data_IF_875539268863
#
_entry.id   IF_875539268863
#
_cell.length_a   1.000
_cell.length_b   1.000
_cell.length_c   1.000
_cell.angle_alpha   90.00
_cell.angle_beta   90.00
_cell.angle_gamma   90.00
#
_symmetry.space_group_name_H-M   'P 1'
#
loop_
_entity.id
_entity.type
_entity.pdbx_description
1 polymer ?
#
# COMPACT_ATOMS: atom_id res chain seq x y z
N UNK A 1 101.29 -4.96 25.47
CA UNK A 1 99.56 -4.01 26.54
C UNK A 1 99.72 -2.98 26.18
N UNK A 2 98.55 -2.81 25.59
CA UNK A 2 97.17 -1.45 25.61
C UNK A 2 97.88 0.09 25.15
N UNK A 3 97.57 0.45 24.39
CA UNK A 3 96.15 1.12 23.83
C UNK A 3 95.81 2.47 23.19
N UNK A 4 95.64 2.24 22.12
CA UNK A 4 94.73 3.54 21.13
C UNK A 4 95.06 5.07 21.59
N UNK A 5 95.17 6.05 21.24
CA UNK A 5 94.10 7.44 20.71
C UNK A 5 94.18 7.99 19.26
N UNK A 6 92.76 7.95 18.26
CA UNK A 6 92.76 8.33 17.57
C UNK A 6 93.36 9.68 16.60
N UNK A 7 93.74 9.86 15.30
CA UNK A 7 93.38 10.51 14.43
C UNK A 7 91.98 10.77 14.03
N UNK A 8 91.22 11.82 13.81
CA UNK A 8 89.94 12.89 13.86
C UNK A 8 90.50 12.66 12.32
N UNK A 9 89.83 11.90 11.50
CA UNK A 9 89.54 12.09 9.75
C UNK A 9 87.92 13.14 9.57
N UNK A 10 87.49 13.68 9.69
CA UNK A 10 86.26 14.47 9.17
C UNK A 10 85.87 13.97 7.81
N UNK A 11 84.86 13.11 7.99
CA UNK A 11 84.01 13.02 6.26
C UNK A 11 82.64 13.43 6.36
N UNK A 12 82.74 14.54 5.62
CA UNK A 12 81.13 15.35 5.21
C UNK A 12 80.30 14.45 4.43
N UNK A 13 79.65 13.60 4.88
CA UNK A 13 78.47 13.25 3.67
C UNK A 13 77.47 14.12 3.85
N UNK A 14 77.66 14.83 2.60
CA UNK A 14 76.39 15.55 1.77
C UNK A 14 75.01 14.52 1.53
N UNK A 15 73.92 13.90 2.48
CA UNK A 15 72.62 13.65 2.13
C UNK A 15 71.76 14.64 1.13
N UNK A 16 71.73 14.39 0.09
CA UNK A 16 71.33 14.61 -1.28
C UNK A 16 69.82 13.89 -0.43
N UNK A 17 69.05 14.99 0.23
CA UNK A 17 67.83 14.74 0.16
C UNK A 17 66.84 14.78 -1.19
N UNK A 18 66.32 13.02 -1.78
CA UNK A 18 65.47 13.34 -2.96
C UNK A 18 64.31 13.91 -2.73
N UNK A 19 63.74 15.21 -2.82
CA UNK A 19 62.13 15.17 -2.56
C UNK A 19 61.69 14.34 -4.19
N UNK A 20 61.27 12.87 -3.70
CA UNK A 20 59.81 12.40 -4.71
C UNK A 20 58.93 13.33 -4.99
N UNK A 21 58.63 14.09 -6.31
CA UNK A 21 57.34 15.02 -6.80
C UNK A 21 56.21 13.91 -6.71
N UNK A 22 55.39 12.95 -5.48
CA UNK A 22 54.27 12.47 -5.52
C UNK A 22 53.37 12.90 -6.45
N UNK A 23 52.74 12.22 -7.45
CA UNK A 23 52.12 12.86 -8.41
C UNK A 23 50.64 12.88 -7.34
N UNK A 24 50.32 14.02 -7.21
CA UNK A 24 48.72 14.22 -6.54
C UNK A 24 47.68 13.58 -7.44
N UNK A 25 47.11 12.49 -6.89
CA UNK A 25 45.99 11.68 -7.56
C UNK A 25 44.98 12.28 -7.39
N UNK A 26 44.50 13.32 -8.16
CA UNK A 26 43.45 14.45 -8.13
C UNK A 26 41.95 13.79 -8.17
N UNK A 27 41.77 12.51 -8.34
CA UNK A 27 40.48 12.00 -8.29
C UNK A 27 40.78 10.19 -7.21
N UNK A 28 39.39 10.19 -6.42
CA UNK A 28 40.05 8.68 -5.54
C UNK A 28 39.86 7.93 -6.50
N UNK A 29 40.72 6.64 -6.07
CA UNK A 29 41.21 5.44 -7.14
C UNK A 29 40.02 4.61 -6.77
N UNK A 30 38.87 4.81 -6.15
CA UNK A 30 37.85 3.60 -6.12
C UNK A 30 36.54 4.10 -6.16
N UNK A 31 36.30 5.49 -6.89
CA UNK A 31 34.80 5.70 -6.62
C UNK A 31 33.70 4.62 -7.40
N UNK A 32 33.01 3.94 -7.18
CA UNK A 32 32.00 3.14 -7.40
C UNK A 32 31.42 3.42 -8.48
N UNK A 33 31.06 3.29 -9.42
CA UNK A 33 30.06 3.33 -10.58
C UNK A 33 28.95 2.73 -10.30
N UNK A 34 28.00 3.45 -11.51
CA UNK A 34 26.55 3.49 -11.44
C UNK A 34 26.47 3.71 -12.74
N UNK A 35 26.33 2.64 -13.89
CA UNK A 35 26.30 3.03 -15.22
C UNK A 35 24.87 3.72 -15.58
N UNK A 36 24.95 4.38 -16.70
CA UNK A 36 23.93 5.14 -17.09
C UNK A 36 22.48 4.16 -17.12
N UNK A 37 22.78 3.10 -17.76
CA UNK A 37 21.60 2.32 -18.07
C UNK A 37 21.23 1.25 -16.91
N UNK A 38 21.74 1.59 -16.12
CA UNK A 38 21.62 0.37 -14.84
C UNK A 38 20.45 0.89 -14.58
N UNK A 39 19.43 0.30 -13.14
CA UNK A 39 18.79 0.27 -12.75
C UNK A 39 18.60 1.36 -11.02
N UNK A 40 19.87 0.96 -10.70
CA UNK A 40 20.31 2.50 -9.69
C UNK A 40 20.49 3.52 -10.62
N UNK A 41 20.63 3.77 -11.34
CA UNK A 41 20.51 5.19 -12.24
C UNK A 41 19.11 5.78 -12.71
N UNK A 42 18.39 5.08 -12.51
CA UNK A 42 16.96 4.60 -13.15
C UNK A 42 16.39 5.10 -11.91
N UNK A 43 16.31 4.09 -10.75
CA UNK A 43 15.69 4.66 -9.58
C UNK A 43 16.18 6.06 -8.51
N UNK A 44 17.84 6.21 -9.22
CA UNK A 44 18.00 7.72 -8.48
C UNK A 44 17.60 8.84 -9.25
N UNK A 45 17.34 8.80 -10.53
CA UNK A 45 16.71 9.68 -11.56
C UNK A 45 15.12 9.95 -10.88
N UNK A 46 14.83 8.84 -10.74
CA UNK A 46 13.02 8.34 -10.03
C UNK A 46 12.63 9.64 -9.14
N UNK A 47 13.61 9.31 -8.15
CA UNK A 47 13.02 9.36 -6.84
C UNK A 47 13.71 10.95 -6.87
N UNK A 48 14.88 11.38 -7.78
CA UNK A 48 15.48 13.08 -7.65
C UNK A 48 14.34 14.00 -7.97
N UNK A 49 13.46 13.43 -9.46
CA UNK A 49 13.17 14.45 -10.36
C UNK A 49 11.12 13.99 -9.98
N UNK A 50 10.72 13.25 -8.62
CA UNK A 50 9.63 13.28 -7.91
C UNK A 50 9.67 14.80 -6.97
N UNK A 51 9.16 15.60 -7.94
CA UNK A 51 8.60 16.79 -6.81
C UNK A 51 7.86 16.64 -5.90
N UNK A 52 7.85 17.25 -4.81
CA UNK A 52 6.73 17.81 -3.86
C UNK A 52 5.34 18.87 -4.26
N UNK A 53 5.05 18.14 -5.87
CA UNK A 53 3.77 19.13 -6.44
C UNK A 53 2.78 18.69 -5.89
N UNK A 54 2.47 17.88 -5.09
CA UNK A 54 1.23 17.29 -4.43
C UNK A 54 1.01 16.78 -3.07
N UNK A 55 1.98 17.33 -2.02
CA UNK A 55 1.96 16.82 -0.40
C UNK A 55 2.80 15.06 -0.34
N UNK A 56 3.31 14.56 -1.60
CA UNK A 56 3.57 13.21 -0.88
C UNK A 56 4.76 13.00 -0.31
N UNK A 57 4.18 11.97 0.80
CA UNK A 57 5.76 11.78 1.52
C UNK A 57 6.52 11.41 1.30
N UNK A 58 7.97 11.86 0.60
CA UNK A 58 9.07 11.14 0.16
C UNK A 58 9.54 10.50 1.13
N UNK A 59 9.69 9.60 1.30
CA UNK A 59 10.38 9.33 2.39
C UNK A 59 11.88 9.52 2.90
N UNK A 60 13.01 9.66 1.69
CA UNK A 60 13.83 10.16 1.70
C UNK A 60 14.42 11.30 1.08
N UNK A 61 15.34 12.45 1.78
CA UNK A 61 15.50 13.76 1.07
C UNK A 61 17.01 13.55 1.32
N UNK A 62 17.93 13.68 -0.21
CA UNK A 62 19.06 14.03 0.19
C UNK A 62 19.71 15.75 0.52
N UNK A 63 20.75 15.58 1.52
CA UNK A 63 21.29 16.76 2.17
C UNK A 63 22.33 17.23 1.00
N UNK A 64 22.80 18.03 0.41
CA UNK A 64 23.64 19.22 -0.46
C UNK A 64 24.69 19.71 0.57
N UNK A 65 25.61 20.33 0.15
CA UNK A 65 25.86 19.75 -1.26
C UNK A 65 26.99 18.25 -1.38
N UNK A 66 27.23 17.37 -2.27
CA UNK A 66 27.83 16.65 -2.89
C UNK A 66 28.52 16.43 -4.31
N UNK A 67 29.30 15.65 -4.39
CA UNK A 67 30.36 15.63 -5.57
C UNK A 67 30.14 14.26 -6.45
N UNK A 68 30.09 14.71 -7.96
CA UNK A 68 29.41 13.39 -8.39
C UNK A 68 30.52 13.69 -9.70
N UNK A 69 31.12 12.21 -9.84
CA UNK A 69 32.01 12.27 -10.78
C UNK A 69 31.38 11.63 -12.44
N UNK A 70 32.04 12.13 -13.67
CA UNK A 70 31.53 11.29 -14.77
C UNK A 70 32.36 10.41 -15.57
N UNK A 71 32.13 9.36 -15.72
CA UNK A 71 32.98 8.50 -16.78
C UNK A 71 32.93 8.37 -18.23
N UNK A 72 33.12 8.31 -18.98
CA UNK A 72 33.16 7.79 -20.39
C UNK A 72 33.47 6.68 -20.37
N UNK A 73 32.92 5.65 -21.25
CA UNK A 73 33.03 4.25 -22.12
C UNK A 73 34.27 3.73 -21.85
N UNK A 74 35.44 4.47 -21.90
CA UNK A 74 36.77 3.60 -21.15
C UNK A 74 36.93 3.43 -19.54
N UNK A 75 35.88 4.25 -19.06
CA UNK A 75 35.88 3.80 -17.63
C UNK A 75 36.52 5.11 -16.60
N UNK A 76 37.20 5.80 -17.45
CA UNK A 76 37.67 6.89 -17.28
C UNK A 76 37.15 8.24 -16.54
N UNK A 77 37.36 8.87 -15.67
CA UNK A 77 37.14 10.33 -15.15
C UNK A 77 37.36 11.15 -16.12
N UNK A 78 36.42 11.91 -16.73
CA UNK A 78 36.31 12.89 -17.95
C UNK A 78 36.11 14.25 -16.80
N UNK A 79 35.17 14.31 -15.74
CA UNK A 79 34.48 15.59 -15.52
C UNK A 79 34.20 15.05 -13.86
N UNK A 80 34.24 16.10 -13.17
CA UNK A 80 33.88 16.47 -11.36
C UNK A 80 32.68 17.42 -11.33
N UNK A 81 31.74 17.32 -10.55
CA UNK A 81 30.71 18.33 -10.61
C UNK A 81 29.97 18.26 -9.25
N UNK A 82 30.22 19.95 -8.38
CA UNK A 82 29.32 19.41 -7.03
C UNK A 82 27.55 20.05 -6.94
N UNK A 83 27.00 19.29 -6.79
CA UNK A 83 25.70 19.85 -6.78
C UNK A 83 25.06 20.14 -5.44
N UNK A 84 24.67 21.29 -5.86
CA UNK A 84 24.38 22.08 -4.55
C UNK A 84 22.55 21.83 -3.97
N UNK A 85 21.67 21.51 -5.00
CA UNK A 85 20.37 21.00 -4.71
C UNK A 85 19.76 19.92 -6.05
N UNK A 86 18.81 19.48 -5.51
CA UNK A 86 17.70 18.58 -6.11
C UNK A 86 17.98 18.95 -7.99
N UNK A 87 17.48 20.12 -7.96
CA UNK A 87 17.62 20.79 -9.40
C UNK A 87 18.71 20.43 -10.29
N UNK A 88 19.62 20.75 -9.21
CA UNK A 88 20.82 20.35 -10.43
C UNK A 88 21.29 19.41 -10.16
N UNK A 89 21.19 18.31 -9.14
CA UNK A 89 21.15 17.00 -9.20
C UNK A 89 20.28 16.41 -10.40
N UNK A 90 19.16 16.65 -10.59
CA UNK A 90 18.29 15.63 -11.46
C UNK A 90 18.98 16.37 -13.06
N UNK A 91 19.29 17.70 -13.06
CA UNK A 91 19.67 18.00 -14.56
C UNK A 91 21.13 17.24 -14.87
N UNK A 92 22.24 17.11 -13.97
CA UNK A 92 23.33 16.46 -14.10
C UNK A 92 23.01 14.72 -14.34
N UNK A 93 22.27 14.33 -14.11
CA UNK A 93 21.69 13.16 -14.10
C UNK A 93 21.05 13.00 -15.54
N UNK A 94 19.90 13.80 -16.07
CA UNK A 94 19.61 13.51 -17.40
C UNK A 94 20.72 14.34 -18.44
N UNK A 95 21.39 14.75 -18.45
CA UNK A 95 22.78 15.28 -19.20
C UNK A 95 23.65 13.91 -19.31
N UNK A 96 23.91 13.15 -18.28
CA UNK A 96 24.68 11.78 -18.25
C UNK A 96 24.13 10.97 -19.06
N UNK A 97 22.73 11.42 -19.22
CA UNK A 97 21.92 10.09 -20.14
C UNK A 97 22.29 10.25 -21.51
N UNK A 98 23.14 9.20 -21.80
CA UNK A 98 23.66 9.28 -23.40
C UNK A 98 24.91 10.08 -23.59
N UNK A 99 25.72 10.51 -22.74
CA UNK A 99 26.63 11.32 -22.97
C UNK A 99 27.80 10.53 -22.43
N UNK A 100 27.38 9.98 -20.83
CA UNK A 100 28.40 9.33 -20.26
C UNK A 100 28.33 7.91 -19.94
N UNK A 101 29.01 7.49 -19.93
CA UNK A 101 28.65 5.42 -19.76
C UNK A 101 28.21 5.38 -17.93
N UNK A 102 29.11 5.76 -17.16
CA UNK A 102 28.77 6.19 -15.95
C UNK A 102 28.67 7.52 -14.69
N UNK A 103 28.10 7.76 -13.90
CA UNK A 103 28.29 8.37 -12.77
C UNK A 103 29.12 7.70 -11.24
N UNK A 104 29.72 8.34 -10.10
CA UNK A 104 29.91 7.77 -9.35
C UNK A 104 29.87 9.21 -8.06
N UNK A 105 29.15 8.66 -7.08
CA UNK A 105 29.04 9.46 -6.00
C UNK A 105 30.13 9.82 -4.96
N UNK A 106 30.37 10.59 -4.39
CA UNK A 106 31.26 11.06 -3.50
C UNK A 106 30.86 10.77 -2.14
N UNK A 107 30.88 9.84 -1.87
CA UNK A 107 30.37 8.89 -0.59
C UNK A 107 31.47 9.14 0.67
N UNK A 108 30.68 9.65 1.74
CA UNK A 108 29.42 9.47 2.22
C UNK A 108 28.50 10.43 1.85
N UNK A 109 27.66 9.84 1.45
CA UNK A 109 26.33 10.91 1.31
C UNK A 109 24.90 10.77 2.49
N UNK A 110 24.65 12.09 2.52
CA UNK A 110 23.30 11.84 3.56
C UNK A 110 22.77 11.90 3.75
N UNK A 111 21.22 11.46 3.96
CA UNK A 111 19.79 11.75 3.83
C UNK A 111 19.01 12.04 4.79
N UNK A 112 18.09 12.42 5.03
CA UNK A 112 16.94 12.78 5.58
C UNK A 112 15.75 11.70 5.90
N UNK A 113 15.29 11.06 6.76
CA UNK A 113 13.66 10.09 6.55
C UNK A 113 12.88 11.06 6.94
N UNK A 114 11.97 10.40 6.65
CA UNK A 114 10.36 11.03 7.49
C UNK A 114 10.11 10.91 8.17
N UNK A 115 11.09 10.27 9.02
CA UNK A 115 10.85 10.73 10.79
C UNK A 115 11.61 11.65 11.15
N UNK A 116 12.17 12.76 9.81
CA UNK A 116 13.36 13.96 10.33
C UNK A 116 14.74 13.12 11.03
N UNK A 117 15.41 12.35 11.16
CA UNK A 117 16.46 11.38 11.80
C UNK A 117 17.02 11.28 10.11
N UNK A 118 18.87 11.50 10.67
CA UNK A 118 19.47 11.60 9.55
C UNK A 118 20.57 10.49 9.48
N UNK A 119 20.14 9.63 7.87
CA UNK A 119 21.25 8.75 7.76
C UNK A 119 22.26 8.89 6.76
N UNK A 120 23.52 8.08 6.53
CA UNK A 120 24.44 8.04 6.10
C UNK A 120 24.78 7.33 5.23
N UNK A 121 24.80 7.41 3.93
CA UNK A 121 24.64 6.24 3.07
C UNK A 121 26.49 6.30 2.35
N UNK A 122 27.05 4.75 2.33
CA UNK A 122 28.45 4.60 2.42
C UNK A 122 29.22 4.20 0.50
N UNK A 123 27.51 3.85 0.40
CA UNK A 123 28.25 2.98 -1.09
C UNK A 123 26.72 2.99 -1.94
N UNK A 124 27.11 2.49 -3.39
CA UNK A 124 25.93 1.69 -4.18
C UNK A 124 25.27 1.02 -3.75
N UNK A 125 25.61 -0.16 -3.05
CA UNK A 125 24.84 -1.46 -1.97
C UNK A 125 23.70 -0.76 -1.41
N UNK A 126 24.05 0.17 -0.43
CA UNK A 126 23.50 0.75 0.71
C UNK A 126 22.53 2.02 -0.21
N UNK A 127 22.67 3.06 -1.34
CA UNK A 127 22.52 3.37 -1.73
C UNK A 127 21.06 2.45 -2.37
N UNK A 128 21.43 1.97 -3.29
CA UNK A 128 20.52 0.88 -4.13
C UNK A 128 19.17 0.43 -2.75
N UNK A 129 19.60 -0.37 -1.74
CA UNK A 129 18.47 -0.87 -0.88
C UNK A 129 18.21 0.72 -0.21
N UNK A 130 18.41 1.78 0.05
CA UNK A 130 17.91 2.87 0.67
C UNK A 130 16.53 3.63 -0.39
N UNK A 131 16.96 3.45 -1.69
CA UNK A 131 16.12 3.55 -2.32
C UNK A 131 15.36 2.71 -2.51
N UNK A 132 15.45 1.47 -2.83
CA UNK A 132 14.53 0.10 -3.06
C UNK A 132 13.50 0.27 -1.65
N UNK A 133 13.94 0.08 -0.51
CA UNK A 133 13.01 0.37 0.68
C UNK A 133 12.18 1.90 0.42
N UNK A 134 12.71 2.43 -0.04
CA UNK A 134 11.73 4.10 -0.36
C UNK A 134 10.08 3.45 -0.52
N UNK A 135 11.09 3.62 -1.71
CA UNK A 135 9.74 2.72 -3.11
C UNK A 135 8.81 1.74 -2.83
N UNK A 136 9.18 1.07 -2.44
CA UNK A 136 8.34 -0.09 -1.24
C UNK A 136 7.06 0.42 -0.24
N UNK A 137 8.35 1.97 0.36
CA UNK A 137 6.89 1.96 1.17
C UNK A 137 6.18 3.22 0.37
N UNK A 138 6.46 3.54 0.04
CA UNK A 138 5.57 4.69 -0.83
C UNK A 138 4.46 4.23 -1.85
N UNK A 139 4.94 3.04 -1.96
CA UNK A 139 3.95 1.85 -2.39
C UNK A 139 2.92 1.26 -1.56
N UNK A 140 3.49 1.01 -0.95
CA UNK A 140 2.48 0.37 0.68
C UNK A 140 1.42 1.92 1.03
N UNK A 141 1.90 2.88 1.14
CA UNK A 141 1.16 3.98 1.52
C UNK A 141 -0.18 4.08 0.89
N UNK A 142 0.33 4.43 -0.31
CA UNK A 142 -0.41 4.29 -1.70
C UNK A 142 -1.49 3.32 -1.47
N UNK A 143 -1.21 2.30 -1.41
CA UNK A 143 -2.18 1.11 -1.86
C UNK A 143 -3.19 0.91 -0.70
N UNK A 144 -2.91 1.19 0.68
CA UNK A 144 -3.92 1.45 1.88
C UNK A 144 -4.38 2.54 1.45
N UNK A 145 -3.66 3.82 1.18
CA UNK A 145 -4.80 5.16 1.03
C UNK A 145 -5.38 4.77 -0.35
N UNK A 146 -5.84 3.69 -1.62
CA UNK A 146 -6.34 3.71 -2.25
C UNK A 146 -7.10 2.66 -1.52
N UNK A 147 -7.07 1.55 -0.84
CA UNK A 147 -7.74 0.39 -0.02
C UNK A 147 -8.98 1.12 0.44
N UNK A 148 -8.68 1.95 1.69
CA UNK A 148 -8.93 2.63 2.95
C UNK A 148 -10.42 4.09 2.46
N UNK A 149 -9.82 4.32 1.01
CA UNK A 149 -11.48 5.07 0.55
C UNK A 149 -12.60 4.53 1.17
N UNK A 150 -13.38 5.63 1.43
CA UNK A 150 -14.60 5.07 1.77
C UNK A 150 -15.64 4.41 0.57
N UNK A 151 -15.39 3.36 0.37
CA UNK A 151 -16.07 2.88 -0.82
C UNK A 151 -16.27 1.23 -0.95
N UNK A 152 -16.86 0.42 -1.15
CA UNK A 152 -17.08 -0.79 -1.40
C UNK A 152 -16.27 -1.47 -2.48
N UNK A 153 -16.00 -2.73 -2.01
CA UNK A 153 -14.59 -3.57 -3.48
C UNK A 153 -15.14 -4.57 -3.55
N UNK A 154 -16.01 -4.69 -4.72
CA UNK A 154 -16.46 -5.60 -5.38
C UNK A 154 -15.19 -6.89 -6.21
N UNK A 155 -15.52 -7.85 -6.00
CA UNK A 155 -14.37 -9.31 -6.36
C UNK A 155 -14.85 -9.94 -7.50
N UNK A 156 -13.98 -10.04 -8.76
CA UNK A 156 -14.33 -10.59 -9.92
C UNK A 156 -13.37 -11.81 -10.04
N UNK A 157 -13.55 -12.68 -10.40
CA UNK A 157 -12.54 -13.80 -10.85
C UNK A 157 -12.22 -14.15 -11.83
N UNK A 158 -10.56 -13.85 -12.20
CA UNK A 158 -10.49 -13.86 -13.82
C UNK A 158 -9.77 -15.50 -13.77
N UNK A 159 -10.46 -16.64 -12.92
CA UNK A 159 -9.88 -18.50 -13.19
C UNK A 159 -11.41 -18.69 -13.03
N UNK A 160 -11.19 -20.49 -13.22
CA UNK A 160 -12.36 -20.60 -13.32
C UNK A 160 -12.78 -20.81 -11.94
N UNK A 161 -12.10 -20.47 -10.74
CA UNK A 161 -12.65 -20.39 -9.59
C UNK A 161 -13.85 -19.07 -9.54
N UNK A 162 -15.02 -19.07 -9.91
CA UNK A 162 -16.03 -17.86 -9.84
C UNK A 162 -16.84 -18.01 -8.34
N UNK A 163 -16.18 -18.53 -7.55
CA UNK A 163 -17.09 -18.82 -6.57
C UNK A 163 -17.52 -17.47 -5.65
N UNK A 164 -16.18 -16.33 -6.01
CA UNK A 164 -16.46 -15.37 -5.01
C UNK A 164 -16.99 -13.80 -5.82
N UNK A 165 -17.49 -14.14 -6.90
CA UNK A 165 -17.26 -13.09 -8.37
C UNK A 165 -18.69 -12.26 -7.61
N UNK A 166 -19.28 -12.19 -6.57
CA UNK A 166 -20.50 -11.39 -5.86
C UNK A 166 -19.77 -11.32 -4.37
N UNK A 167 -18.52 -11.53 -4.19
CA UNK A 167 -17.99 -10.64 -2.94
C UNK A 167 -17.95 -9.64 -3.02
N UNK A 168 -17.96 -8.93 -1.96
CA UNK A 168 -17.84 -7.41 -1.55
C UNK A 168 -16.83 -7.58 -0.14
N UNK A 169 -15.38 -6.48 -0.19
CA UNK A 169 -14.84 -6.04 0.72
C UNK A 169 -14.80 -4.64 1.16
N UNK A 170 -15.13 -4.52 2.34
CA UNK A 170 -15.09 -2.71 2.78
C UNK A 170 -13.85 -2.65 4.04
N UNK A 171 -12.78 -1.86 3.69
CA UNK A 171 -11.27 -1.49 4.42
C UNK A 171 -11.41 -0.25 5.05
N UNK A 172 -11.10 -0.59 6.58
CA UNK A 172 -11.73 0.49 7.45
C UNK A 172 -9.95 0.94 7.52
N UNK A 173 -9.94 2.75 7.86
CA UNK A 173 -8.77 3.08 8.01
C UNK A 173 -7.74 2.97 9.32
N UNK A 174 -8.24 1.39 10.12
CA UNK A 174 -7.50 1.04 11.42
C UNK A 174 -6.87 -0.29 10.82
N UNK A 175 -7.13 -1.08 9.48
CA UNK A 175 -6.61 -1.91 8.85
C UNK A 175 -7.12 -3.39 8.89
N UNK A 176 -8.47 -3.38 9.66
CA UNK A 176 -9.90 -3.68 9.62
C UNK A 176 -11.01 -3.51 8.49
N UNK A 177 -11.92 -4.33 8.80
CA UNK A 177 -12.56 -4.34 7.63
C UNK A 177 -14.00 -5.83 7.55
N UNK A 178 -14.72 -5.36 6.63
CA UNK A 178 -16.03 -6.54 6.35
C UNK A 178 -15.58 -6.98 4.89
N UNK A 179 -15.72 -8.41 4.98
CA UNK A 179 -15.79 -9.61 3.68
C UNK A 179 -17.29 -10.18 4.08
N UNK A 180 -17.64 -9.60 2.49
CA UNK A 180 -18.93 -9.83 2.69
C UNK A 180 -19.30 -11.63 1.24
N UNK A 181 -19.50 -12.42 1.36
CA UNK A 181 -20.29 -13.28 0.68
C UNK A 181 -21.22 -14.49 0.60
N UNK A 182 -22.03 -14.76 -0.15
CA UNK A 182 -23.41 -15.14 0.13
C UNK A 182 -23.99 -15.21 1.43
N UNK A 183 -24.05 -13.60 1.51
CA UNK A 183 -25.31 -13.48 2.79
C UNK A 183 -23.88 -13.82 4.34
N UNK A 184 -22.87 -14.32 4.46
CA UNK A 184 -22.47 -14.01 5.51
C UNK A 184 -21.01 -12.90 5.43
N UNK A 185 -21.43 -12.22 6.46
CA UNK A 185 -19.84 -11.69 6.84
C UNK A 185 -19.31 -11.55 8.02
N UNK A 186 -17.72 -11.64 7.19
CA UNK A 186 -16.54 -11.60 8.02
C UNK A 186 -16.02 -10.75 8.36
N UNK A 187 -15.43 -10.44 10.26
CA UNK A 187 -14.23 -9.74 10.31
C UNK A 187 -13.72 -9.85 9.15
N UNK A 188 -12.38 -8.82 8.94
CA UNK A 188 -11.67 -9.18 8.23
C UNK A 188 -10.30 -8.07 8.49
N UNK A 189 -9.02 -8.59 8.51
CA UNK A 189 -7.94 -7.59 8.86
C UNK A 189 -7.33 -7.82 7.77
N UNK A 190 -6.34 -6.81 7.11
CA UNK A 190 -5.70 -6.81 5.97
C UNK A 190 -4.42 -5.80 6.29
N UNK A 191 -3.37 -6.41 5.52
CA UNK A 191 -1.91 -5.63 5.85
C UNK A 191 -1.24 -5.71 4.76
N UNK A 192 -0.87 -4.13 3.87
CA UNK A 192 0.00 -4.72 2.76
C UNK A 192 1.36 -4.55 3.34
N UNK A 193 2.52 -5.18 1.97
CA UNK A 193 3.70 -5.37 2.32
C UNK A 193 4.15 -6.03 1.52
N UNK A 194 5.92 -5.73 1.19
CA UNK A 194 6.66 -6.43 -0.14
C UNK A 194 7.42 -7.75 1.07
N UNK A 195 7.33 -8.32 -0.35
CA UNK A 195 8.15 -10.14 0.24
C UNK A 195 8.82 -10.21 -1.09
N UNK A 196 9.81 -10.21 -0.76
CA UNK A 196 10.97 -10.26 -2.46
C UNK A 196 10.90 -9.80 -3.64
N UNK A 197 10.72 -8.20 -3.37
CA UNK A 197 10.55 -6.83 -4.53
C UNK A 197 9.14 -7.07 -4.76
N UNK A 198 8.17 -8.19 -4.41
CA UNK A 198 6.43 -7.70 -5.17
C UNK A 198 5.93 -7.51 -4.30
N UNK A 199 4.77 -6.54 -4.54
CA UNK A 199 3.76 -6.04 -3.18
C UNK A 199 2.98 -7.64 -3.18
N UNK A 200 2.69 -7.50 -1.90
CA UNK A 200 1.60 -8.36 -0.97
C UNK A 200 0.64 -7.83 -0.35
N UNK A 201 -0.48 -8.17 -0.33
CA UNK A 201 -2.16 -8.04 0.54
C UNK A 201 -2.22 -9.28 1.38
N UNK A 202 -2.04 -9.26 2.39
CA UNK A 202 -2.79 -10.23 3.22
C UNK A 202 -4.17 -9.97 3.58
N UNK A 203 -5.58 -10.63 3.52
CA UNK A 203 -7.00 -10.79 3.72
C UNK A 203 -7.15 -11.91 4.58
N UNK A 204 -7.09 -11.33 5.92
CA UNK A 204 -7.56 -12.68 6.87
C UNK A 204 -9.07 -12.35 7.35
N UNK A 205 -9.45 -13.15 7.09
CA UNK A 205 -10.94 -13.23 7.74
C UNK A 205 -10.94 -14.35 9.36
N UNK A 206 -11.76 -13.53 9.78
CA UNK A 206 -11.62 -14.91 11.34
C UNK A 206 -12.38 -16.14 11.18
N UNK A 207 -12.26 -16.85 12.00
CA UNK A 207 -12.75 -18.22 12.06
C UNK A 207 -12.53 -19.49 11.15
N UNK A 208 -12.97 -20.44 10.88
CA UNK A 208 -12.61 -21.74 10.71
C UNK A 208 -12.75 -22.08 9.36
N UNK A 209 -13.84 -21.23 8.82
CA UNK A 209 -14.99 -21.49 7.53
C UNK A 209 -14.14 -21.49 6.21
N UNK A 210 -14.43 -22.65 5.04
CA UNK A 210 -14.18 -22.62 3.97
C UNK A 210 -13.92 -21.22 3.31
N UNK A 211 -14.51 -20.33 3.31
CA UNK A 211 -14.43 -19.11 2.90
C UNK A 211 -13.31 -18.02 3.30
N UNK A 212 -13.13 -18.80 4.94
CA UNK A 212 -11.79 -18.02 5.75
C UNK A 212 -10.34 -18.26 5.04
N UNK A 213 -10.85 -20.07 5.02
CA UNK A 213 -9.22 -20.76 4.62
C UNK A 213 -9.09 -20.94 3.43
N UNK A 214 -9.67 -19.93 2.41
CA UNK A 214 -10.16 -19.52 0.84
C UNK A 214 -9.24 -18.33 0.96
N UNK A 215 -9.13 -17.26 2.03
CA UNK A 215 -8.87 -16.21 1.69
C UNK A 215 -7.51 -15.70 2.68
N UNK A 216 -7.73 -16.71 3.68
CA UNK A 216 -6.55 -16.28 4.51
C UNK A 216 -4.94 -16.92 3.75
N UNK A 217 -4.65 -15.94 2.91
CA UNK A 217 -3.60 -16.71 2.11
C UNK A 217 -2.73 -15.22 1.85
N UNK A 218 -1.16 -15.40 1.72
CA UNK A 218 -0.90 -14.33 0.92
C UNK A 218 -1.11 -14.12 -0.33
N UNK A 219 -1.43 -12.99 -0.99
CA UNK A 219 -1.79 -12.44 -2.00
C UNK A 219 -0.88 -11.51 -2.94
N UNK A 220 -0.43 -11.93 -3.99
CA UNK A 220 0.51 -11.08 -4.39
C UNK A 220 -0.56 -10.30 -5.28
N UNK A 221 -0.20 -9.10 -4.94
CA UNK A 221 -0.83 -7.66 -5.71
C UNK A 221 0.03 -6.88 -6.47
N UNK A 222 -1.21 -6.59 -7.64
CA UNK A 222 -0.93 -5.31 -8.50
C UNK A 222 -1.84 -4.49 -8.67
N UNK A 223 -1.53 -3.04 -8.43
CA UNK A 223 -2.07 -2.37 -8.31
C UNK A 223 -2.12 -1.49 -9.93
N UNK A 224 -3.54 -1.77 -10.53
CA UNK A 224 -3.74 -1.35 -12.45
C UNK A 224 -4.03 0.28 -12.42
N UNK A 225 -5.09 0.60 -11.74
CA UNK A 225 -4.97 2.37 -11.06
C UNK A 225 -5.87 2.35 -10.37
N UNK A 226 -6.52 3.64 -9.55
CA UNK A 226 -6.94 4.17 -8.36
C UNK A 226 -8.25 3.31 -8.12
N UNK A 227 -8.80 2.62 -9.02
CA UNK A 227 -10.32 2.02 -8.62
C UNK A 227 -9.93 0.28 -8.82
N UNK A 228 -8.83 -0.06 -9.11
CA UNK A 228 -8.86 -1.34 -9.57
C UNK A 228 -7.23 -2.07 -9.25
N UNK A 229 -7.51 -3.18 -8.51
CA UNK A 229 -6.26 -3.79 -7.90
C UNK A 229 -6.51 -5.54 -8.03
N UNK A 230 -5.17 -6.00 -8.72
CA UNK A 230 -5.67 -7.40 -9.00
C UNK A 230 -4.54 -8.02 -7.61
N UNK A 231 -5.28 -9.44 -7.58
CA UNK A 231 -4.22 -9.98 -6.47
C UNK A 231 -4.42 -11.76 -7.11
N UNK A 232 -3.52 -11.94 -6.54
CA UNK A 232 -3.42 -12.96 -7.29
C UNK A 232 -2.27 -14.70 -6.20
N UNK A 233 -2.83 -15.89 -5.79
CA UNK A 233 -1.73 -16.78 -5.11
C UNK A 233 -1.70 -17.36 -6.92
N UNK A 234 -0.66 -18.81 -6.14
CA UNK A 234 -0.71 -20.03 -7.20
C UNK A 234 -1.58 -20.18 -8.19
N UNK A 235 -3.06 -20.65 -7.65
CA UNK A 235 -4.46 -21.21 -8.59
C UNK A 235 -5.05 -20.14 -8.67
N UNK A 236 -5.32 -18.87 -7.98
CA UNK A 236 -6.21 -18.15 -7.87
C UNK A 236 -5.76 -16.54 -8.52
N UNK A 237 -6.65 -15.88 -9.52
CA UNK A 237 -6.72 -14.61 -9.24
C UNK A 237 -7.73 -13.77 -9.36
N UNK A 238 -8.03 -12.70 -8.65
CA UNK A 238 -9.01 -11.46 -8.74
C UNK A 238 -8.94 -10.47 -9.23
N UNK A 239 -9.54 -9.81 -9.67
CA UNK A 239 -9.99 -8.59 -9.64
C UNK A 239 -10.49 -7.79 -8.45
N UNK A 240 -10.27 -7.08 -7.88
CA UNK A 240 -11.20 -5.82 -6.52
C UNK A 240 -11.21 -4.57 -7.49
N UNK A 241 -12.72 -4.70 -7.86
CA UNK A 241 -13.12 -3.24 -8.39
C UNK A 241 -13.69 -2.63 -7.06
N UNK A 242 -13.56 -1.28 -6.89
CA UNK A 242 -13.42 -0.20 -6.12
C UNK A 242 -15.20 0.33 -6.70
N UNK A 243 -16.30 0.48 -6.02
CA UNK A 243 -17.96 0.56 -6.16
C UNK A 243 -18.31 1.55 -5.24
N UNK A 244 -18.14 3.19 -5.51
CA UNK A 244 -18.04 3.88 -5.07
C UNK A 244 -19.87 4.75 -5.13
N UNK A 245 -20.82 4.24 -6.12
CA UNK A 245 -22.20 4.99 -6.49
C UNK A 245 -23.37 4.38 -5.49
N UNK A 246 -22.68 4.14 -4.11
CA UNK A 246 -23.27 3.83 -3.00
C UNK A 246 -23.16 5.28 -1.78
N UNK A 247 -23.85 6.17 -1.94
CA UNK A 247 -24.02 7.23 -1.14
C UNK A 247 -23.96 6.90 0.39
N UNK A 248 -22.91 6.60 0.81
CA UNK A 248 -22.44 7.01 2.66
C UNK A 248 -23.11 6.69 3.54
N UNK A 249 -24.83 5.73 3.58
CA UNK A 249 -25.52 5.60 4.34
C UNK A 249 -26.10 3.49 4.27
N UNK A 250 -24.90 2.91 3.89
CA UNK A 250 -24.88 1.78 3.25
C UNK A 250 -23.45 1.15 4.07
N UNK A 251 -23.15 1.14 5.08
CA UNK A 251 -22.44 0.86 5.59
C UNK A 251 -22.53 -0.93 5.30
N UNK A 252 -22.11 -1.67 4.75
CA UNK A 252 -21.89 -2.98 3.06
C UNK A 252 -22.35 -4.16 4.73
N UNK A 253 -23.89 -4.36 4.67
CA UNK A 253 -24.62 -5.67 5.16
C UNK A 253 -24.43 -5.48 7.08
N UNK A 254 -23.52 -4.46 7.62
CA UNK A 254 -23.98 -3.76 9.05
C UNK A 254 -25.30 -2.87 9.10
N UNK A 255 -26.45 -3.17 9.28
CA UNK A 255 -26.93 -1.93 9.80
C UNK A 255 -27.02 -1.63 11.20
N UNK A 256 -26.47 -0.17 11.40
CA UNK A 256 -25.80 0.07 12.50
C UNK A 256 -27.33 0.98 13.36
N UNK A 257 -27.69 0.86 14.53
CA UNK A 257 -28.79 1.96 15.11
C UNK A 257 -28.12 1.58 16.40
N UNK A 258 -28.52 3.00 17.31
CA UNK A 258 -28.41 2.91 18.56
C UNK A 258 -28.88 2.47 19.23
N UNK A 259 -28.12 1.85 20.41
CA UNK A 259 -28.94 1.16 21.68
C UNK A 259 -29.79 1.93 22.35
N UNK A 260 -30.96 1.22 22.71
CA UNK A 260 -32.18 2.14 23.26
C UNK A 260 -32.20 2.04 24.53
N UNK A 261 -32.42 3.85 25.45
CA UNK A 261 -32.03 3.56 26.34
C UNK A 261 -32.48 2.94 27.43
N UNK A 262 -31.40 2.18 28.44
CA UNK A 262 -31.27 0.89 29.22
C UNK A 262 -31.39 -0.26 28.58
N UNK A 263 -31.49 -0.38 27.81
CA UNK A 263 -31.82 -1.88 27.06
C UNK A 263 -30.11 -2.05 26.14
N UNK A 264 -29.16 -2.26 26.64
CA UNK A 264 -27.69 -2.82 25.86
C UNK A 264 -28.23 -4.21 25.03
N UNK A 265 -27.16 -3.84 23.89
CA UNK A 265 -27.60 -4.86 22.64
C UNK A 265 -29.03 -4.65 21.79
N UNK A 266 -29.82 -3.87 22.49
CA UNK A 266 -31.12 -3.51 21.63
C UNK A 266 -31.84 -2.32 21.12
N UNK A 267 -31.66 -2.58 19.61
CA UNK A 267 -31.78 -0.91 18.76
C UNK A 267 -33.14 -1.25 18.08
N UNK A 268 -33.93 0.03 17.89
CA UNK A 268 -35.22 -0.27 16.63
C UNK A 268 -34.33 0.28 15.28
N UNK A 269 -34.78 -0.81 14.34
CA UNK A 269 -34.23 -1.11 13.04
C UNK A 269 -35.76 -0.28 12.38
N UNK A 270 -35.66 0.29 11.10
CA UNK A 270 -36.56 0.66 10.21
C UNK A 270 -36.11 0.43 8.57
N UNK A 271 -36.56 -1.05 8.53
CA UNK A 271 -35.84 -1.45 7.28
C UNK A 271 -35.93 -0.94 6.00
N UNK A 272 -36.68 -0.36 6.05
CA UNK A 272 -37.26 0.92 4.79
C UNK A 272 -36.07 1.81 3.90
N UNK A 273 -35.52 2.41 5.16
CA UNK A 273 -34.61 3.12 5.27
C UNK A 273 -33.13 2.21 4.88
N UNK A 274 -33.20 0.87 4.84
CA UNK A 274 -32.47 0.13 3.98
C UNK A 274 -32.34 -0.07 2.59
N UNK A 275 -33.93 -0.14 2.20
CA UNK A 275 -34.15 -0.67 0.91
C UNK A 275 -33.50 -0.35 -0.36
N UNK A 276 -33.08 1.24 -0.76
CA UNK A 276 -32.46 1.52 -1.62
C UNK A 276 -30.81 1.30 -1.87
N UNK A 277 -30.46 0.69 -0.38
CA UNK A 277 -29.38 0.70 0.06
C UNK A 277 -29.27 -0.72 -0.78
N UNK A 278 -29.83 -1.82 -0.27
CA UNK A 278 -29.81 -3.08 -0.57
C UNK A 278 -29.89 -3.62 -2.34
N UNK A 279 -31.08 -2.50 -2.72
CA UNK A 279 -31.22 -2.10 -4.39
C UNK A 279 -30.04 -1.78 -5.40
N UNK A 280 -29.30 -0.69 -4.81
CA UNK A 280 -28.16 -0.51 -5.79
C UNK A 280 -27.14 -1.10 -5.73
N UNK A 281 -27.08 -2.62 -5.12
CA UNK A 281 -26.23 -3.72 -5.29
C UNK A 281 -26.70 -4.77 -6.24
N UNK A 282 -27.90 -4.96 -6.76
CA UNK A 282 -28.55 -5.46 -8.06
C UNK A 282 -27.92 -4.80 -9.62
N UNK A 283 -27.20 -5.84 -9.89
CA UNK A 283 -26.76 -5.33 -11.16
C UNK A 283 -27.74 -5.82 -12.35
N UNK A 284 -27.71 -4.43 -13.39
CA UNK A 284 -28.06 -4.75 -14.48
C UNK A 284 -29.97 -5.18 -14.55
N UNK A 285 -30.31 -4.87 -13.21
CA UNK A 285 -31.98 -4.80 -13.57
C UNK A 285 -32.63 -3.78 -13.29
N UNK A 286 -33.79 -3.11 -13.89
CA UNK A 286 -34.18 -2.03 -13.09
C UNK A 286 -34.73 -2.14 -11.78
N UNK A 287 -34.57 -1.41 -11.13
CA UNK A 287 -34.62 -1.60 -9.37
C UNK A 287 -36.30 -1.04 -9.09
N UNK A 288 -36.52 -0.47 -10.08
CA UNK A 288 -38.11 -0.31 -9.89
C UNK A 288 -39.20 -1.58 -9.66
N UNK A 289 -38.54 -2.68 -10.38
CA UNK A 289 -39.03 -3.91 -10.53
C UNK A 289 -38.67 -4.81 -9.81
N UNK A 290 -38.39 -4.49 -8.63
CA UNK A 290 -37.94 -5.03 -7.30
C UNK A 290 -38.30 -5.11 -6.13
N UNK A 291 -38.98 -5.73 -5.39
CA UNK A 291 -39.83 -6.03 -4.26
C UNK A 291 -38.93 -6.59 -3.37
N UNK A 292 -38.78 -5.95 -2.04
CA UNK A 292 -37.79 -6.41 -0.87
C UNK A 292 -38.67 -6.59 0.52
N UNK A 293 -38.50 -8.03 0.63
CA UNK A 293 -38.84 -8.47 1.94
C UNK A 293 -37.88 -9.17 2.77
N UNK A 294 -38.50 -8.97 4.14
CA UNK A 294 -37.78 -9.19 5.32
C UNK A 294 -37.76 -10.38 6.22
N UNK A 295 -37.30 -11.09 6.43
CA UNK A 295 -37.60 -12.18 7.31
C UNK A 295 -36.23 -12.32 8.17
N UNK A 296 -36.70 -13.42 9.27
CA UNK A 296 -35.74 -13.65 10.51
C UNK A 296 -34.63 -14.87 9.86
N UNK A 297 -35.46 -15.75 9.24
CA UNK A 297 -35.14 -17.05 8.97
C UNK A 297 -35.08 -17.59 7.14
N UNK A 298 -33.98 -17.98 6.96
CA UNK A 298 -33.85 -18.20 5.73
C UNK A 298 -35.39 -19.22 4.77
N UNK A 299 -35.63 -20.28 5.83
CA UNK A 299 -36.43 -20.88 5.52
C UNK A 299 -38.28 -19.66 5.37
N UNK A 300 -37.95 -19.31 6.37
CA UNK A 300 -39.21 -18.15 6.32
C UNK A 300 -39.34 -17.08 5.07
N UNK A 301 -38.23 -16.66 4.34
CA UNK A 301 -37.90 -16.34 3.44
C UNK A 301 -38.06 -16.98 1.95
N UNK A 302 -38.00 -18.27 1.90
CA UNK A 302 -38.22 -19.41 0.64
C UNK A 302 -39.35 -19.24 0.39
N UNK A 303 -40.26 -19.58 1.72
CA UNK A 303 -42.14 -19.62 1.33
C UNK A 303 -42.18 -18.84 1.47
N UNK A 304 -42.32 -17.14 1.91
CA UNK A 304 -42.68 -16.13 1.80
C UNK A 304 -43.23 -16.12 2.58
N UNK A 305 -42.88 -16.63 4.47
CA UNK A 305 -44.25 -16.01 5.58
C UNK A 305 -43.54 -15.80 6.29
N UNK A 306 -44.33 -14.90 7.31
CA UNK A 306 -43.71 -14.56 8.86
C UNK A 306 -42.86 -13.12 8.51
N UNK A 307 -43.34 -12.27 7.12
CA UNK A 307 -42.82 -11.11 6.76
C UNK A 307 -42.28 -10.61 8.09
N UNK A 308 -41.55 -9.69 8.34
CA UNK A 308 -41.10 -8.68 9.07
C UNK A 308 -41.13 -6.91 9.12
N UNK A 309 -42.02 -6.75 9.80
CA UNK A 309 -42.63 -5.52 9.72
C UNK A 309 -40.90 -4.23 9.17
N UNK A 310 -41.44 -4.04 8.19
CA UNK A 310 -40.12 -2.91 7.32
C UNK A 310 -40.35 -1.20 8.36
N UNK A 311 -41.06 -1.14 8.89
CA UNK A 311 -41.73 0.38 9.31
C UNK A 311 -40.87 0.57 10.90
N UNK A 312 -40.31 -0.65 11.32
CA UNK A 312 -39.99 -0.77 12.77
C UNK A 312 -39.43 -2.39 13.11
N UNK A 313 -38.40 -3.01 13.86
CA UNK A 313 -37.74 -4.29 14.14
C UNK A 313 -37.13 -4.09 15.19
N UNK A 314 -37.36 -4.57 16.30
CA UNK A 314 -36.48 -4.22 17.24
C UNK A 314 -35.89 -6.12 16.93
N UNK A 315 -34.23 -5.74 17.35
CA UNK A 315 -33.46 -7.17 16.93
C UNK A 315 -33.62 -7.68 18.28
N UNK A 316 -33.02 -9.27 18.08
CA UNK A 316 -33.09 -10.41 19.68
C UNK A 316 -31.82 -10.25 19.75
N UNK A 317 -30.66 -10.55 18.88
CA UNK A 317 -29.36 -10.81 19.63
C UNK A 317 -28.37 -9.42 19.14
N UNK A 318 -27.38 -9.38 19.60
CA UNK A 318 -26.31 -8.36 19.32
C UNK A 318 -25.40 -9.22 18.60
N UNK A 319 -24.75 -9.33 17.33
CA UNK A 319 -25.49 -8.58 16.05
C UNK A 319 -26.37 -10.15 16.02
N UNK A 320 -27.60 -9.18 14.85
CA UNK A 320 -27.97 -9.86 14.58
C UNK A 320 -28.32 -10.29 13.01
N UNK A 321 -28.47 -11.92 12.58
CA UNK A 321 -29.06 -11.99 11.26
C UNK A 321 -30.31 -11.91 10.88
N UNK A 322 -30.48 -11.06 9.87
CA UNK A 322 -31.97 -11.27 8.68
C UNK A 322 -31.73 -11.52 7.18
N UNK A 323 -32.57 -12.36 6.87
CA UNK A 323 -32.81 -12.33 5.58
C UNK A 323 -33.39 -11.37 5.06
N UNK A 324 -33.32 -10.98 3.61
CA UNK A 324 -33.98 -10.19 2.69
C UNK A 324 -34.13 -10.91 1.42
N UNK A 325 -35.48 -11.28 0.94
CA UNK A 325 -36.05 -11.66 -0.55
C UNK A 325 -36.10 -10.72 -1.68
N UNK A 326 -35.24 -10.45 -2.05
CA UNK A 326 -34.94 -9.42 -3.47
C UNK A 326 -36.24 -9.97 -4.02
N UNK A 327 -37.23 -9.97 -4.76
CA UNK A 327 -38.15 -10.30 -6.32
C UNK A 327 -38.64 -9.60 -6.97
N UNK A 328 -38.24 -10.03 -8.34
CA UNK A 328 -38.52 -9.12 -9.29
C UNK A 328 -39.88 -9.39 -9.69
N UNK A 329 -40.63 -8.39 -9.78
CA UNK A 329 -41.94 -8.31 -9.70
C UNK A 329 -43.10 -9.01 -11.69
N UNK A 330 -41.84 -8.75 -12.48
CA UNK A 330 -41.83 -9.34 -14.17
C UNK A 330 -41.71 -10.61 -14.05
N UNK A 331 -40.31 -11.21 -13.99
CA UNK A 331 -40.21 -12.71 -13.71
C UNK A 331 -40.24 -13.35 -12.53
N UNK A 332 -40.70 -12.74 -11.77
CA UNK A 332 -40.97 -13.65 -10.53
C UNK A 332 -39.98 -14.35 -9.73
N UNK A 333 -38.79 -14.22 -10.27
CA UNK A 333 -37.29 -14.75 -9.98
C UNK A 333 -37.08 -13.75 -8.49
N UNK A 334 -36.52 -15.04 -7.29
CA UNK A 334 -35.68 -13.99 -6.18
C UNK A 334 -34.85 -14.60 -5.91
N UNK A 335 -34.13 -13.88 -5.67
CA UNK A 335 -33.00 -13.96 -4.42
C UNK A 335 -33.06 -13.63 -3.35
N UNK A 336 -33.02 -14.33 -2.58
CA UNK A 336 -32.60 -14.21 -1.01
C UNK A 336 -30.97 -13.80 -0.46
N UNK A 337 -30.60 -12.49 0.14
CA UNK A 337 -29.66 -12.54 0.36
C UNK A 337 -29.48 -12.52 2.11
N UNK A 338 -28.73 -12.10 2.63
CA UNK A 338 -28.73 -11.77 4.36
C UNK A 338 -28.00 -10.33 4.74
N UNK A 339 -28.80 -9.53 5.72
CA UNK A 339 -27.99 -8.54 6.45
C UNK A 339 -27.68 -8.72 8.04
N UNK A 340 -26.88 -8.35 8.39
CA UNK A 340 -26.63 -8.40 9.73
C UNK A 340 -27.25 -6.64 10.29
N UNK A 341 -27.33 -7.04 11.61
CA UNK A 341 -28.47 -5.86 12.69
C UNK A 341 -27.52 -5.72 13.61
N UNK A 342 -26.89 -4.31 14.05
CA UNK A 342 -25.80 -3.94 14.87
C UNK A 342 -26.37 -3.58 16.16
N UNK A 343 -27.04 -3.26 17.19
CA UNK A 343 -26.72 -2.52 17.98
C UNK A 343 -25.24 -1.32 18.64
N UNK A 344 -25.52 -0.33 18.81
CA UNK A 344 -24.29 0.32 19.27
C UNK A 344 -24.22 1.23 20.11
N UNK A 345 -23.47 1.28 21.34
CA UNK A 345 -23.03 2.06 22.20
C UNK A 345 -23.19 4.00 21.39
N UNK A 346 -24.20 4.73 21.22
CA UNK A 346 -23.93 5.89 21.36
C UNK A 346 -23.89 6.81 22.08
N UNK A 347 -22.52 7.79 21.74
CA UNK A 347 -22.68 8.64 22.78
C UNK A 347 -23.97 9.61 22.83
N UNK A 348 -24.67 10.00 23.90
CA UNK A 348 -26.00 10.99 23.95
C UNK A 348 -25.76 11.90 24.06
N UNK A 349 -24.72 12.64 22.68
CA UNK A 349 -24.51 14.24 22.85
C UNK A 349 -25.54 15.03 22.31
N UNK A 350 -26.46 14.07 21.33
CA UNK A 350 -27.12 14.63 19.82
C UNK A 350 -28.70 14.36 20.29
N UNK A 351 -29.20 14.61 21.15
CA UNK A 351 -30.86 14.55 21.16
C UNK A 351 -31.77 15.63 22.32
N UNK A 352 -31.83 16.87 21.71
CA UNK A 352 -32.45 17.62 22.52
C UNK A 352 -33.99 18.30 21.99
#
# INVERSE_FOLDING_TARGET
MTTFKTLLLSSLLILMVSCHNESFDLFPDNIQKIETDSELFNSLKNISENKNEDDQPICITFVYPFNIYLFNEDSEIVDSRIVYDNIDFVGLLEESEGSNAAIGLSYPITTILEDGSSFSIQDNTELKKTIETCIESEIIIYCNRILEKNCVWKITSLTDNQNYNDTLLDFYDDGTGIFYDKGNAYRTSWVSFFLEGKLHINIHLEGDSKTAKDWNFDWKALIIDDETVEISNETDTYIIKRQCNVENSCDYVEFKECELKNFEDTANFIFNDYKDCILSFQENIDTSLLTLSFYQTYEHAEQEINILDSSTYLNRTNPQLVFVNIKNTDTNESKIIRIVLFAEACDNNDES
#
